data_IF_546076301774
#
_entry.id   IF_546076301774
#
_cell.length_a   1.000
_cell.length_b   1.000
_cell.length_c   1.000
_cell.angle_alpha   90.00
_cell.angle_beta   90.00
_cell.angle_gamma   90.00
#
_symmetry.space_group_name_H-M   'P 1'
#
loop_
_entity.id
_entity.type
_entity.pdbx_description
1 polymer ?
#
# COMPACT_ATOMS: atom_id res chain seq x y z
N UNK A 1 -0.58 -10.51 17.97
CA UNK A 1 0.18 -9.56 18.25
C UNK A 1 1.32 -9.35 17.27
N UNK A 2 1.21 -8.24 16.89
CA UNK A 2 2.34 -8.00 15.42
C UNK A 2 3.75 -7.92 15.67
N UNK A 3 5.06 -8.19 15.52
CA UNK A 3 6.07 -8.23 15.62
C UNK A 3 7.26 -7.34 15.09
N UNK A 4 7.91 -5.98 15.32
CA UNK A 4 8.44 -5.67 14.28
C UNK A 4 9.94 -6.03 14.11
N UNK A 5 10.79 -5.55 13.02
CA UNK A 5 12.38 -6.11 12.66
C UNK A 5 12.86 -5.49 14.14
N UNK A 6 12.72 -4.85 14.88
CA UNK A 6 13.63 -4.28 16.09
C UNK A 6 13.01 -5.25 17.53
N UNK A 7 12.33 -6.17 16.76
CA UNK A 7 11.72 -6.84 18.56
C UNK A 7 10.29 -6.57 19.05
N UNK A 8 9.63 -5.38 18.51
CA UNK A 8 8.72 -4.92 19.68
C UNK A 8 7.59 -5.44 18.90
N UNK A 9 6.86 -5.22 19.88
CA UNK A 9 5.33 -6.14 19.35
C UNK A 9 4.62 -5.29 19.79
N UNK A 10 3.52 -5.12 19.05
CA UNK A 10 2.25 -4.67 19.19
C UNK A 10 0.90 -4.88 18.85
N UNK A 11 -0.55 -4.57 19.38
CA UNK A 11 -1.32 -5.22 19.47
C UNK A 11 -2.19 -4.38 18.07
N UNK A 12 -2.33 -5.26 17.11
CA UNK A 12 -3.51 -4.15 16.04
C UNK A 12 -5.07 -4.25 16.41
N UNK A 13 -5.43 -2.92 16.01
CA UNK A 13 -6.34 -2.62 16.36
C UNK A 13 -7.91 -3.14 15.84
N UNK A 14 -7.40 -3.60 14.40
CA UNK A 14 -8.71 -4.67 13.86
C UNK A 14 -7.93 -4.01 12.19
N UNK A 15 -9.27 -4.18 11.35
CA UNK A 15 -8.95 -4.48 10.30
C UNK A 15 -10.14 -3.01 9.61
N UNK A 16 -9.59 -2.23 8.42
CA UNK A 16 -10.81 -1.43 7.73
C UNK A 16 -10.35 -1.54 6.46
N UNK A 17 -10.97 -0.94 5.46
CA UNK A 17 -11.15 -0.72 4.23
C UNK A 17 -11.10 0.61 4.04
N UNK A 18 -10.04 0.67 2.97
CA UNK A 18 -9.71 1.83 2.32
C UNK A 18 -9.89 2.01 0.94
N UNK A 19 -10.18 2.90 0.18
CA UNK A 19 -10.16 3.12 -0.85
C UNK A 19 -8.94 3.99 -1.08
N UNK A 20 -7.50 2.97 -2.07
CA UNK A 20 -6.39 3.53 -2.10
C UNK A 20 -6.32 4.11 -3.77
N UNK A 21 -5.68 5.61 -4.05
CA UNK A 21 -5.82 6.20 -5.34
C UNK A 21 -4.19 6.52 -5.86
N UNK A 22 -3.86 5.65 -6.84
CA UNK A 22 -2.86 6.45 -6.96
C UNK A 22 -2.66 6.52 -8.28
N UNK A 23 -2.03 7.70 -8.42
CA UNK A 23 -2.02 8.28 -10.02
C UNK A 23 -3.08 10.09 -9.68
N UNK A 24 -2.89 10.78 -10.71
CA UNK A 24 -3.62 11.85 -11.08
C UNK A 24 -4.39 11.90 -12.40
N UNK A 25 -5.58 12.67 -12.10
CA UNK A 25 -6.08 13.24 -12.96
C UNK A 25 -6.45 11.59 -13.80
N UNK A 26 -6.06 11.99 -15.41
CA UNK A 26 -6.99 10.59 -16.41
C UNK A 26 -6.39 9.19 -16.13
N UNK A 27 -4.99 9.62 -15.10
CA UNK A 27 -4.18 8.13 -15.39
C UNK A 27 -4.71 7.69 -13.27
N UNK A 28 -5.50 8.15 -12.60
CA UNK A 28 -5.92 7.63 -11.36
C UNK A 28 -6.21 6.75 -11.56
N UNK A 29 -6.13 5.57 -10.46
CA UNK A 29 -6.60 4.62 -10.22
C UNK A 29 -6.91 4.37 -9.14
N UNK A 30 -8.01 3.69 -8.23
CA UNK A 30 -8.57 3.35 -7.47
C UNK A 30 -9.16 1.86 -6.98
N UNK A 31 -8.51 1.10 -5.91
CA UNK A 31 -8.20 0.33 -5.59
C UNK A 31 -9.01 -0.09 -4.32
N UNK A 32 -10.15 -1.24 -3.64
CA UNK A 32 -10.19 -1.31 -2.41
C UNK A 32 -9.12 -1.98 -1.57
N UNK A 33 -8.55 -1.79 -0.48
CA UNK A 33 -7.67 -2.32 0.04
C UNK A 33 -8.07 -2.56 1.36
N UNK A 34 -7.86 -3.25 2.37
CA UNK A 34 -7.94 -3.82 3.54
C UNK A 34 -6.85 -3.63 4.45
N UNK A 35 -6.85 -2.83 5.23
CA UNK A 35 -5.50 -2.74 6.03
C UNK A 35 -5.32 -3.13 7.16
N UNK A 36 -4.61 -3.02 8.18
CA UNK A 36 -4.38 -3.47 9.27
C UNK A 36 -4.34 -2.42 10.27
N UNK A 37 -5.36 -2.09 11.06
CA UNK A 37 -4.39 -0.55 11.90
C UNK A 37 -3.57 -0.86 13.21
N UNK A 38 -2.58 -0.63 13.34
CA UNK A 38 -1.48 -0.58 13.66
C UNK A 38 -1.30 0.77 14.67
N UNK A 39 -1.26 0.75 16.19
CA UNK A 39 -0.47 2.07 17.07
C UNK A 39 0.67 1.84 17.15
N UNK A 40 1.55 2.30 16.58
CA UNK A 40 3.07 2.12 16.47
C UNK A 40 3.84 3.49 15.92
N UNK A 41 4.95 4.26 16.24
CA UNK A 41 5.48 4.84 16.39
C UNK A 41 6.34 4.44 14.62
N UNK A 42 6.13 5.05 13.76
CA UNK A 42 6.58 4.63 12.17
C UNK A 42 6.93 5.92 11.45
N UNK A 43 7.89 5.70 10.33
CA UNK A 43 7.89 6.89 9.48
C UNK A 43 7.07 6.82 8.21
N UNK A 44 6.27 6.09 8.72
CA UNK A 44 5.08 5.40 7.13
C UNK A 44 4.20 5.75 8.10
N UNK A 45 3.20 6.28 6.97
CA UNK A 45 1.58 5.84 7.72
C UNK A 45 0.95 5.12 7.32
N UNK A 46 1.14 4.53 6.14
CA UNK A 46 0.44 3.22 5.30
C UNK A 46 1.53 2.41 4.68
N UNK A 47 1.37 0.73 4.88
CA UNK A 47 2.33 -0.02 4.17
C UNK A 47 1.05 -1.12 3.15
N UNK A 48 1.32 -0.68 2.02
CA UNK A 48 1.19 -1.42 0.72
C UNK A 48 1.52 -2.86 0.36
N UNK A 49 0.93 -3.81 0.74
CA UNK A 49 1.23 -5.12 0.58
C UNK A 49 1.42 -6.07 -1.12
N UNK A 50 1.45 -7.11 -1.06
CA UNK A 50 2.06 -7.42 -2.16
C UNK A 50 0.62 -7.61 -3.15
N UNK A 51 -0.27 -7.78 -2.26
CA UNK A 51 -1.83 -8.23 -2.82
C UNK A 51 -2.13 -6.53 -3.46
N UNK A 52 -2.36 -5.39 -2.58
CA UNK A 52 -2.58 -4.30 -3.43
C UNK A 52 -1.91 -3.54 -4.90
N UNK A 53 -0.26 -4.09 -4.84
CA UNK A 53 0.77 -3.82 -6.07
C UNK A 53 -0.06 -4.93 -6.96
N UNK A 54 -0.35 -6.14 -7.28
CA UNK A 54 -0.85 -6.85 -7.72
C UNK A 54 -2.33 -6.33 -8.22
N UNK A 55 -3.03 -6.03 -7.70
CA UNK A 55 -4.90 -5.27 -7.82
C UNK A 55 -4.39 -3.86 -8.59
N UNK A 56 -3.57 -3.29 -8.24
CA UNK A 56 -2.81 -1.94 -9.44
C UNK A 56 -2.24 -2.27 -10.16
N UNK A 57 -1.95 -3.83 -11.07
CA UNK A 57 -1.02 -4.13 -12.08
C UNK A 57 0.17 -3.63 -12.01
N UNK A 58 0.53 -2.97 -10.58
CA UNK A 58 1.82 -2.48 -10.66
C UNK A 58 3.01 -3.46 -10.59
N UNK A 59 4.04 -2.67 -11.23
CA UNK A 59 5.45 -3.03 -11.21
C UNK A 59 6.52 -2.09 -10.46
N UNK A 60 7.10 -2.26 -9.31
CA UNK A 60 7.51 -1.38 -8.51
C UNK A 60 9.48 -1.68 -9.29
N UNK A 61 9.63 -0.65 -8.95
CA UNK A 61 11.40 -0.70 -9.25
C UNK A 61 12.55 0.13 -8.29
N UNK A 62 12.70 -0.87 -7.49
CA UNK A 62 13.66 -0.57 -6.61
C UNK A 62 14.93 0.52 -7.47
N UNK A 63 15.27 0.48 -8.19
CA UNK A 63 16.57 0.98 -8.89
C UNK A 63 16.33 1.97 -8.99
N UNK A 64 14.87 2.38 -9.83
CA UNK A 64 14.72 3.78 -9.89
C UNK A 64 13.71 4.60 -9.03
N UNK A 65 13.67 3.68 -7.87
CA UNK A 65 12.42 4.24 -6.76
C UNK A 65 11.03 4.76 -7.12
N UNK A 66 10.45 4.22 -7.92
CA UNK A 66 9.43 4.42 -8.89
C UNK A 66 8.17 3.12 -8.93
N UNK A 67 7.44 2.96 -9.15
CA UNK A 67 5.99 2.10 -9.14
C UNK A 67 5.23 2.83 -10.50
N UNK A 68 5.42 1.37 -11.42
CA UNK A 68 4.64 1.93 -12.67
C UNK A 68 2.90 1.04 -12.59
N UNK A 69 2.23 1.29 -13.16
CA UNK A 69 0.86 1.09 -13.12
C UNK A 69 0.59 1.08 -14.53
N UNK A 70 -0.84 -0.09 -14.64
CA UNK A 70 -1.12 -0.07 -16.09
C UNK A 70 -2.87 1.18 -15.95
N UNK A 71 -2.47 1.99 -16.83
CA UNK A 71 -3.76 2.80 -16.79
C UNK A 71 -4.58 2.33 -17.59
N UNK A 72 -5.73 2.80 -18.10
CA UNK A 72 -6.74 2.58 -19.06
C UNK A 72 -6.51 3.26 -20.38
N UNK A 73 -5.89 4.05 -20.63
CA UNK A 73 -4.51 4.39 -21.91
C UNK A 73 -3.93 3.35 -22.06
N UNK A 74 -3.64 2.33 -21.11
CA UNK A 74 -2.23 1.19 -21.83
C UNK A 74 -0.86 1.86 -21.72
N UNK A 75 -0.85 2.70 -20.78
CA UNK A 75 0.61 3.30 -20.50
C UNK A 75 0.95 2.79 -18.75
#
# INVERSE_FOLDING_TARGET
DLQGFNGTTTKPWGYVDLIVTVGDNETAKSIKVQFLVVDCPSLYQCILDRTAIADLLAVPSTAHLKMKYYTNKGQ
#
